data_IF_268989460888
#
_entry.id   IF_268989460888
#
_cell.length_a   1.000
_cell.length_b   1.000
_cell.length_c   1.000
_cell.angle_alpha   90.00
_cell.angle_beta   90.00
_cell.angle_gamma   90.00
#
_symmetry.space_group_name_H-M   'P 1'
#
loop_
_entity.id
_entity.type
_entity.pdbx_description
1 polymer ?
#
# COMPACT_ATOMS: atom_id res chain seq x y z
N UNK A 1 -9.49 13.67 4.93
CA UNK A 1 -9.61 13.98 3.52
C UNK A 1 -8.36 13.52 2.76
N UNK A 2 -8.58 13.15 1.50
CA UNK A 2 -7.49 12.69 0.66
C UNK A 2 -8.01 12.47 -0.77
N UNK A 3 -7.19 11.78 -1.56
CA UNK A 3 -7.55 11.50 -2.94
C UNK A 3 -6.99 10.13 -3.34
N UNK A 4 -7.27 9.75 -4.57
CA UNK A 4 -6.80 8.48 -5.09
C UNK A 4 -5.50 8.69 -5.86
N UNK A 5 -4.71 9.65 -5.40
CA UNK A 5 -3.45 9.96 -6.03
C UNK A 5 -2.35 9.98 -4.98
N UNK A 6 -2.64 10.64 -3.87
CA UNK A 6 -1.68 10.73 -2.78
C UNK A 6 -1.38 9.34 -2.20
N UNK A 7 -2.43 8.53 -2.12
CA UNK A 7 -2.30 7.19 -1.61
C UNK A 7 -1.29 6.42 -2.46
N UNK A 8 -1.40 6.60 -3.76
CA UNK A 8 -0.51 5.93 -4.69
C UNK A 8 0.93 6.40 -4.45
N UNK A 9 1.08 7.72 -4.42
CA UNK A 9 2.40 8.30 -4.20
C UNK A 9 2.96 7.86 -2.85
N UNK A 10 2.07 7.83 -1.86
CA UNK A 10 2.47 7.43 -0.51
C UNK A 10 2.88 5.96 -0.49
N UNK A 11 2.06 5.13 -1.12
CA UNK A 11 2.33 3.70 -1.17
C UNK A 11 3.64 3.47 -1.92
N UNK A 12 3.85 4.28 -2.95
CA UNK A 12 5.05 4.17 -3.76
C UNK A 12 6.30 4.47 -2.93
N UNK A 13 6.07 4.98 -1.73
CA UNK A 13 7.16 5.31 -0.83
C UNK A 13 7.30 4.23 0.25
N UNK A 14 6.50 3.19 0.09
CA UNK A 14 6.52 2.08 1.04
C UNK A 14 7.55 1.05 0.59
N UNK A 15 8.14 0.38 1.56
CA UNK A 15 9.14 -0.64 1.28
C UNK A 15 8.48 -2.01 1.14
N UNK A 16 9.28 -2.97 0.69
CA UNK A 16 8.78 -4.33 0.50
C UNK A 16 8.11 -4.80 1.80
N UNK A 17 8.80 -4.56 2.90
CA UNK A 17 8.29 -4.95 4.21
C UNK A 17 6.92 -4.31 4.45
N UNK A 18 6.84 -3.04 4.09
CA UNK A 18 5.60 -2.29 4.26
C UNK A 18 4.50 -2.86 3.36
N UNK A 19 4.88 -3.12 2.12
CA UNK A 19 3.95 -3.67 1.15
C UNK A 19 3.36 -4.97 1.70
N UNK A 20 4.22 -5.74 2.36
CA UNK A 20 3.79 -7.00 2.94
C UNK A 20 2.65 -6.79 3.93
N UNK A 21 2.71 -5.65 4.62
CA UNK A 21 1.70 -5.31 5.60
C UNK A 21 0.41 -4.93 4.86
N UNK A 22 0.57 -4.14 3.81
CA UNK A 22 -0.56 -3.69 3.02
C UNK A 22 -1.31 -4.91 2.47
N UNK A 23 -0.53 -5.83 1.92
CA UNK A 23 -1.11 -7.04 1.36
C UNK A 23 -1.51 -7.99 2.49
N UNK A 24 -0.60 -8.16 3.43
CA UNK A 24 -0.85 -9.03 4.57
C UNK A 24 -2.12 -8.60 5.31
N UNK A 25 -2.24 -7.30 5.51
CA UNK A 25 -3.40 -6.76 6.21
C UNK A 25 -4.64 -6.79 5.32
N UNK A 26 -4.40 -7.01 4.04
CA UNK A 26 -5.48 -7.07 3.07
C UNK A 26 -5.78 -8.53 2.73
N UNK A 27 -4.87 -9.40 3.15
CA UNK A 27 -5.01 -10.82 2.89
C UNK A 27 -4.25 -11.24 1.63
N UNK A 28 -4.21 -10.32 0.68
CA UNK A 28 -3.52 -10.57 -0.58
C UNK A 28 -2.16 -11.23 -0.32
N UNK A 29 -1.67 -11.94 -1.32
CA UNK A 29 -0.40 -12.62 -1.21
C UNK A 29 0.73 -11.61 -1.41
N UNK A 30 1.82 -11.83 -0.68
CA UNK A 30 2.96 -10.95 -0.76
C UNK A 30 4.23 -11.79 -1.00
N UNK A 31 4.79 -11.63 -2.19
CA UNK A 31 5.99 -12.36 -2.55
C UNK A 31 6.51 -11.85 -3.90
N UNK A 32 7.59 -11.09 -3.84
CA UNK A 32 8.19 -10.55 -5.04
C UNK A 32 8.96 -9.25 -4.74
N UNK A 33 9.36 -8.58 -5.81
CA UNK A 33 10.10 -7.33 -5.68
C UNK A 33 9.15 -6.21 -5.24
N UNK A 34 9.74 -5.03 -5.06
CA UNK A 34 8.97 -3.87 -4.65
C UNK A 34 7.99 -3.48 -5.77
N UNK A 35 8.52 -3.47 -6.99
CA UNK A 35 7.70 -3.13 -8.14
C UNK A 35 6.51 -4.08 -8.24
N UNK A 36 6.80 -5.35 -8.03
CA UNK A 36 5.76 -6.37 -8.09
C UNK A 36 4.74 -6.16 -6.97
N UNK A 37 5.27 -5.88 -5.79
CA UNK A 37 4.42 -5.66 -4.62
C UNK A 37 3.65 -4.35 -4.81
N UNK A 38 4.36 -3.33 -5.28
CA UNK A 38 3.76 -2.03 -5.50
C UNK A 38 2.60 -2.19 -6.50
N UNK A 39 2.87 -2.91 -7.56
CA UNK A 39 1.87 -3.14 -8.59
C UNK A 39 0.64 -3.82 -8.00
N UNK A 40 0.90 -4.73 -7.06
CA UNK A 40 -0.17 -5.45 -6.40
C UNK A 40 -0.96 -4.50 -5.51
N UNK A 41 -0.23 -3.65 -4.81
CA UNK A 41 -0.84 -2.69 -3.92
C UNK A 41 -1.61 -1.65 -4.74
N UNK A 42 -1.00 -1.24 -5.84
CA UNK A 42 -1.60 -0.26 -6.72
C UNK A 42 -2.91 -0.83 -7.28
N UNK A 43 -2.83 -2.08 -7.74
CA UNK A 43 -4.00 -2.74 -8.30
C UNK A 43 -5.11 -2.80 -7.25
N UNK A 44 -4.68 -2.87 -5.99
CA UNK A 44 -5.62 -2.94 -4.89
C UNK A 44 -6.39 -1.62 -4.79
N UNK A 45 -5.69 -0.53 -5.09
CA UNK A 45 -6.29 0.78 -5.04
C UNK A 45 -7.34 0.90 -6.15
N UNK A 46 -6.95 0.46 -7.34
CA UNK A 46 -7.84 0.51 -8.48
C UNK A 46 -8.91 -0.57 -8.34
N UNK A 47 -8.54 -1.63 -7.63
CA UNK A 47 -9.47 -2.74 -7.41
C UNK A 47 -10.39 -2.40 -6.24
N UNK A 48 -10.12 -1.25 -5.63
CA UNK A 48 -10.91 -0.81 -4.50
C UNK A 48 -10.47 -1.49 -3.21
N UNK A 49 -9.85 -0.71 -2.34
CA UNK A 49 -9.37 -1.22 -1.07
C UNK A 49 -9.92 -0.32 0.04
N UNK A 50 -10.55 -0.96 1.01
CA UNK A 50 -11.12 -0.23 2.13
C UNK A 50 -10.13 0.83 2.62
N UNK A 51 -10.67 1.79 3.42
CA UNK A 51 -9.86 2.87 3.95
C UNK A 51 -8.96 2.37 5.09
N UNK A 52 -9.17 1.11 5.46
CA UNK A 52 -8.40 0.50 6.53
C UNK A 52 -6.94 0.39 6.09
N UNK A 53 -6.76 -0.05 4.85
CA UNK A 53 -5.42 -0.20 4.29
C UNK A 53 -4.83 1.18 3.99
N UNK A 54 -5.71 2.08 3.58
CA UNK A 54 -5.30 3.44 3.25
C UNK A 54 -4.67 4.11 4.48
N UNK A 55 -5.20 3.77 5.64
CA UNK A 55 -4.70 4.33 6.88
C UNK A 55 -3.30 3.80 7.20
N UNK A 56 -3.11 2.51 6.93
CA UNK A 56 -1.83 1.88 7.19
C UNK A 56 -0.76 2.55 6.33
N UNK A 57 -1.19 3.01 5.15
CA UNK A 57 -0.28 3.66 4.22
C UNK A 57 0.18 4.99 4.83
N UNK A 58 -0.75 5.66 5.47
CA UNK A 58 -0.47 6.94 6.10
C UNK A 58 0.45 6.72 7.30
N UNK A 59 0.14 5.68 8.06
CA UNK A 59 0.93 5.35 9.24
C UNK A 59 2.33 4.88 8.84
N UNK A 60 2.36 4.03 7.82
CA UNK A 60 3.62 3.50 7.34
C UNK A 60 4.48 4.66 6.82
N UNK A 61 3.88 5.50 6.01
CA UNK A 61 4.57 6.64 5.45
C UNK A 61 4.93 7.66 6.54
N UNK A 62 3.99 7.84 7.46
CA UNK A 62 4.17 8.77 8.56
C UNK A 62 5.47 8.45 9.32
N UNK A 63 5.51 7.23 9.82
CA UNK A 63 6.68 6.77 10.57
C UNK A 63 7.95 6.99 9.74
N UNK A 64 7.76 7.09 8.44
CA UNK A 64 8.88 7.29 7.54
C UNK A 64 8.92 8.74 7.05
N UNK A 65 8.24 9.60 7.80
CA UNK A 65 8.19 11.01 7.46
C UNK A 65 9.54 11.50 6.93
#
# INVERSE_FOLDING_TARGET
MADSAELKQMVMSLRVSELQVLLGYAGRNKHGRKHELLTKALHLLKAGCSPAVQMKIKELYRRRF
#
